data_IF_257170977377
#
_entry.id   IF_257170977377
#
_cell.length_a   1.000
_cell.length_b   1.000
_cell.length_c   1.000
_cell.angle_alpha   90.00
_cell.angle_beta   90.00
_cell.angle_gamma   90.00
#
_symmetry.space_group_name_H-M   'P 1'
#
loop_
_entity.id
_entity.type
_entity.pdbx_description
1 polymer ?
#
# COMPACT_ATOMS: atom_id res chain seq x y z
N UNK A 1 10.57 6.42 19.46
CA UNK A 1 11.77 6.49 18.56
C UNK A 1 12.51 7.84 18.79
N UNK A 2 12.26 9.03 20.13
CA UNK A 2 12.80 9.82 19.98
C UNK A 2 14.73 9.70 20.52
N UNK A 3 15.26 8.74 20.86
CA UNK A 3 16.56 8.66 21.07
C UNK A 3 17.41 8.54 20.20
N UNK A 4 17.00 8.21 18.88
CA UNK A 4 17.61 8.34 17.34
C UNK A 4 18.14 9.86 17.06
N UNK A 5 17.32 11.19 17.34
CA UNK A 5 16.97 11.80 16.57
C UNK A 5 18.62 12.85 17.47
N UNK A 6 18.81 12.78 18.36
CA UNK A 6 19.82 13.10 18.63
C UNK A 6 21.63 12.41 17.86
N UNK A 7 21.29 11.73 17.22
CA UNK A 7 22.68 11.20 16.60
C UNK A 7 22.45 11.44 15.18
N UNK A 8 21.37 11.75 14.48
CA UNK A 8 21.38 12.32 13.29
C UNK A 8 21.33 13.56 13.25
N UNK A 9 22.90 13.99 12.63
CA UNK A 9 22.80 15.16 12.11
C UNK A 9 21.94 16.19 11.57
N UNK A 10 21.20 16.81 12.44
CA UNK A 10 19.68 17.14 11.85
C UNK A 10 20.12 18.50 11.04
N UNK A 11 20.80 18.24 9.47
CA UNK A 11 20.97 19.04 8.57
C UNK A 11 19.24 19.23 8.03
N UNK A 12 18.61 20.41 8.82
CA UNK A 12 17.38 20.67 8.07
C UNK A 12 17.67 21.62 6.92
N UNK A 13 17.68 20.47 5.85
CA UNK A 13 17.62 21.05 4.42
C UNK A 13 16.40 21.21 4.05
N UNK A 14 15.98 22.48 3.86
CA UNK A 14 14.47 23.63 3.97
C UNK A 14 14.75 23.49 2.61
N UNK A 15 15.93 23.58 1.90
CA UNK A 15 16.47 23.19 0.55
C UNK A 15 15.70 22.50 -0.13
N UNK A 16 15.59 21.26 0.32
CA UNK A 16 15.10 20.07 0.17
C UNK A 16 13.31 20.03 -0.33
N UNK A 17 12.49 20.91 0.68
CA UNK A 17 11.38 21.32 1.12
C UNK A 17 10.97 22.23 -0.25
N UNK A 18 12.01 23.00 -0.48
CA UNK A 18 11.42 24.27 -1.61
C UNK A 18 11.55 23.60 -3.27
N UNK A 19 12.29 22.09 -2.81
CA UNK A 19 12.18 21.38 -4.57
C UNK A 19 10.49 21.26 -4.59
N UNK A 20 9.79 21.71 -6.03
CA UNK A 20 8.57 21.44 -5.89
C UNK A 20 8.08 20.03 -6.17
N UNK A 21 9.57 19.50 -6.71
CA UNK A 21 8.99 17.80 -7.11
C UNK A 21 8.92 17.10 -5.88
N UNK A 22 9.74 17.31 -4.70
CA UNK A 22 9.56 16.85 -3.36
C UNK A 22 8.54 16.94 -2.56
N UNK A 23 8.02 18.24 -2.55
CA UNK A 23 6.60 18.76 -2.13
C UNK A 23 5.46 17.99 -2.98
N UNK A 24 5.44 18.06 -4.19
CA UNK A 24 4.48 17.19 -5.09
C UNK A 24 4.53 15.96 -5.06
N UNK A 25 5.65 14.85 -4.30
CA UNK A 25 5.70 13.35 -4.08
C UNK A 25 5.26 13.76 -2.64
N UNK A 26 4.97 14.48 -2.04
CA UNK A 26 4.74 14.15 -0.37
C UNK A 26 3.13 14.35 -0.55
N UNK A 27 3.13 15.59 -1.34
CA UNK A 27 1.53 15.95 -1.56
C UNK A 27 0.59 14.93 -1.92
N UNK A 28 0.93 13.75 -3.33
CA UNK A 28 0.72 12.90 -3.97
C UNK A 28 0.62 12.01 -2.89
N UNK A 29 1.55 11.07 -1.96
CA UNK A 29 1.74 9.99 -1.16
C UNK A 29 0.69 10.76 -0.01
N UNK A 30 0.67 11.61 0.55
CA UNK A 30 -0.42 12.37 1.56
C UNK A 30 -2.16 12.61 1.04
N UNK A 31 -2.36 13.44 -0.18
CA UNK A 31 -4.00 13.37 -0.41
C UNK A 31 -3.86 12.42 -1.50
N UNK A 32 -3.37 11.85 -2.17
CA UNK A 32 -3.33 10.47 -3.26
C UNK A 32 -3.84 9.06 -2.37
N UNK A 33 -2.17 9.06 -2.47
CA UNK A 33 -2.05 7.69 -1.30
C UNK A 33 -2.82 7.22 -0.37
N UNK A 34 -3.01 8.02 0.42
CA UNK A 34 -3.75 8.29 1.95
C UNK A 34 -4.93 8.92 2.04
N UNK A 35 -4.77 10.03 1.91
CA UNK A 35 -6.53 10.84 2.38
C UNK A 35 -7.85 9.84 1.03
N UNK A 36 -7.28 9.75 -0.43
CA UNK A 36 -8.64 8.92 -1.06
C UNK A 36 -8.84 7.46 -0.50
N UNK A 37 -7.59 6.83 -0.32
CA UNK A 37 -7.48 5.67 0.11
C UNK A 37 -8.78 5.55 1.57
N UNK A 38 -8.45 6.62 2.61
CA UNK A 38 -9.08 6.40 3.67
C UNK A 38 -10.44 6.62 3.51
N UNK A 39 -10.78 7.85 2.41
CA UNK A 39 -12.22 8.31 1.91
C UNK A 39 -13.36 6.86 1.20
N UNK A 40 -12.38 6.31 0.29
CA UNK A 40 -12.89 5.05 -0.34
C UNK A 40 -13.43 4.04 1.01
N UNK A 41 -12.49 3.80 1.46
CA UNK A 41 -12.64 3.05 2.85
C UNK A 41 -14.03 3.51 3.58
N UNK A 42 -14.03 4.57 3.83
CA UNK A 42 -14.64 5.13 4.88
C UNK A 42 -15.92 4.97 3.95
N UNK A 43 -16.14 5.68 3.08
CA UNK A 43 -17.78 5.22 1.93
C UNK A 43 -17.80 3.58 1.79
N UNK A 44 -16.92 2.61 1.58
CA UNK A 44 -17.55 1.78 1.75
C UNK A 44 -17.78 1.05 3.01
N UNK A 45 -17.24 1.52 3.95
CA UNK A 45 -17.63 1.20 5.68
C UNK A 45 -19.20 2.09 5.44
N UNK A 46 -19.34 3.19 5.26
CA UNK A 46 -20.93 3.54 5.34
C UNK A 46 -21.71 2.74 4.26
N UNK A 47 -22.13 2.20 3.17
CA UNK A 47 -22.70 1.20 2.45
C UNK A 47 -22.77 -0.18 2.88
N UNK A 48 -21.46 -1.07 3.47
CA UNK A 48 -21.34 -2.31 3.84
C UNK A 48 -21.52 -2.19 5.05
N UNK A 49 -20.87 -1.50 6.10
CA UNK A 49 -20.88 -1.47 7.36
C UNK A 49 -19.43 -1.77 7.94
N UNK A 50 -19.03 -1.48 8.90
CA UNK A 50 -17.31 -1.50 9.14
C UNK A 50 -17.15 -2.80 9.56
N UNK A 51 -18.22 -3.78 9.96
CA UNK A 51 -17.68 -5.33 10.14
C UNK A 51 -18.01 -6.42 8.65
N UNK A 52 -18.26 -5.69 7.59
CA UNK A 52 -18.46 -6.34 6.42
C UNK A 52 -17.02 -5.81 5.79
N UNK A 53 -17.04 -5.09 5.61
CA UNK A 53 -15.97 -4.10 4.99
C UNK A 53 -14.41 -4.58 5.71
N UNK A 54 -14.29 -5.06 6.77
CA UNK A 54 -12.91 -5.61 7.56
C UNK A 54 -13.26 -6.74 7.12
N UNK A 55 -14.18 -7.61 6.61
CA UNK A 55 -14.20 -9.60 6.11
C UNK A 55 -13.76 -9.17 5.22
N UNK A 56 -14.08 -8.22 4.52
CA UNK A 56 -13.64 -8.41 2.89
C UNK A 56 -12.19 -8.33 2.83
N UNK A 57 -11.63 -7.45 3.49
CA UNK A 57 -9.86 -7.28 3.59
C UNK A 57 -9.34 -8.57 4.43
N UNK A 58 -10.43 -8.99 5.26
CA UNK A 58 -9.53 -10.21 5.50
C UNK A 58 -9.87 -11.67 4.47
N UNK A 59 -10.30 -11.60 3.59
CA UNK A 59 -10.31 -12.34 2.59
C UNK A 59 -8.98 -11.62 1.30
N UNK A 60 -9.07 -10.96 1.38
CA UNK A 60 -7.75 -10.82 0.40
C UNK A 60 -6.90 -11.81 0.31
N UNK A 61 -6.20 -12.32 1.74
CA UNK A 61 -4.94 -12.74 1.41
C UNK A 61 -5.64 -14.14 1.12
N UNK A 62 -6.93 -15.06 1.35
CA UNK A 62 -7.48 -16.25 1.02
C UNK A 62 -7.50 -16.14 -0.78
N UNK A 63 -8.04 -15.34 -1.41
CA UNK A 63 -7.96 -14.66 -2.59
C UNK A 63 -7.04 -14.94 -3.02
N UNK A 64 -5.75 -14.19 -2.89
CA UNK A 64 -4.04 -14.08 -2.94
C UNK A 64 -4.03 -15.66 -3.36
N UNK A 65 -3.67 -16.36 -2.06
CA UNK A 65 -3.60 -17.90 -1.78
C UNK A 65 -4.44 -18.69 -3.51
N UNK A 66 -5.69 -18.73 -3.28
CA UNK A 66 -5.92 -19.24 -4.40
C UNK A 66 -5.77 -19.15 -5.74
N UNK A 67 -5.66 -17.46 -5.99
CA UNK A 67 -4.79 -16.99 -7.38
C UNK A 67 -3.77 -17.61 -7.98
N UNK A 68 -2.67 -17.33 -6.53
CA UNK A 68 -1.21 -18.29 -6.74
C UNK A 68 -0.83 -19.84 -7.03
N UNK A 69 -1.62 -20.59 -6.16
CA UNK A 69 -2.34 -22.07 -6.69
C UNK A 69 -2.85 -21.93 -7.85
N UNK A 70 -3.93 -21.06 -8.68
CA UNK A 70 -3.81 -21.62 -9.68
C UNK A 70 -3.29 -20.82 -10.95
N UNK A 71 -2.56 -19.48 -10.92
CA UNK A 71 -1.45 -19.09 -11.36
C UNK A 71 -0.07 -20.02 -11.59
N UNK A 72 0.16 -20.57 -10.45
CA UNK A 72 1.24 -21.51 -9.80
C UNK A 72 0.81 -22.78 -11.10
N UNK A 73 -0.39 -23.46 -10.98
CA UNK A 73 -0.48 -24.93 -11.97
C UNK A 73 -0.57 -23.99 -13.14
N UNK A 74 -1.17 -23.23 -13.41
CA UNK A 74 -0.91 -22.43 -14.91
C UNK A 74 0.82 -22.71 -15.40
N UNK A 75 1.78 -22.30 -14.47
CA UNK A 75 3.21 -22.36 -14.75
C UNK A 75 4.06 -23.74 -14.45
N UNK A 76 3.75 -24.42 -13.70
CA UNK A 76 3.77 -26.18 -13.69
C UNK A 76 3.64 -26.75 -15.17
N UNK A 77 2.71 -26.47 -15.64
CA UNK A 77 1.82 -26.74 -17.86
C UNK A 77 3.12 -26.12 -18.29
N UNK A 78 3.77 -25.41 -17.80
CA UNK A 78 4.87 -24.35 -18.88
C UNK A 78 6.32 -25.37 -18.55
N UNK A 79 6.51 -25.78 -17.17
CA UNK A 79 7.82 -26.20 -16.40
C UNK A 79 7.83 -27.20 -17.64
N UNK A 80 7.05 -27.75 -17.79
CA UNK A 80 6.72 -29.65 -18.40
C UNK A 80 7.03 -29.84 -19.82
N UNK A 81 7.48 -28.35 -20.45
CA UNK A 81 7.46 -28.21 -21.89
C UNK A 81 8.98 -27.54 -22.40
N UNK A 82 9.78 -27.23 -21.12
CA UNK A 82 11.42 -26.46 -21.58
C UNK A 82 11.90 -27.15 -20.58
N UNK A 83 12.63 -28.05 -20.56
CA UNK A 83 13.93 -28.95 -19.83
C UNK A 83 14.83 -27.81 -19.70
#
# INVERSE_FOLDING_TARGET
MVPTLFFFDFEMGLERFADLTHLLNILYLGLGASALCFVTWNLAVKVLGAVKTSVYIYMVPVITVVTSELVLKRMEGQRLVYP
#
